data_IF_373598924414
#
_entry.id   IF_373598924414
#
_cell.length_a   1.000
_cell.length_b   1.000
_cell.length_c   1.000
_cell.angle_alpha   90.00
_cell.angle_beta   90.00
_cell.angle_gamma   90.00
#
_symmetry.space_group_name_H-M   'P 1'
#
loop_
_entity.id
_entity.type
_entity.pdbx_description
1 polymer ?
#
# COMPACT_ATOMS: atom_id res chain seq x y z
N UNK A 1 16.72 -18.10 4.47
CA UNK A 1 16.48 -16.57 3.57
C UNK A 1 15.97 -17.09 2.45
N UNK A 2 14.74 -15.90 2.12
CA UNK A 2 14.21 -15.47 1.28
C UNK A 2 14.60 -14.57 0.38
N UNK A 3 14.77 -15.51 -1.05
CA UNK A 3 16.04 -14.25 -2.13
C UNK A 3 15.35 -14.60 -3.46
N UNK A 4 15.26 -13.53 -4.08
CA UNK A 4 14.56 -14.04 -5.86
C UNK A 4 15.55 -13.44 -7.04
N UNK A 5 16.19 -14.57 -7.12
CA UNK A 5 17.26 -14.20 -8.37
C UNK A 5 16.19 -13.62 -9.24
N UNK A 6 15.24 -13.36 -9.56
CA UNK A 6 15.19 -12.30 -10.95
C UNK A 6 14.35 -11.29 -10.43
N UNK A 7 14.48 -10.62 -11.94
CA UNK A 7 14.12 -8.79 -11.98
C UNK A 7 12.51 -8.78 -11.92
N UNK A 8 11.97 -10.30 -11.67
CA UNK A 8 10.63 -10.08 -11.69
C UNK A 8 9.80 -9.88 -10.54
N UNK A 9 8.46 -9.15 -9.84
CA UNK A 9 8.08 -9.20 -8.89
C UNK A 9 7.50 -10.63 -8.51
N UNK A 10 7.50 -11.45 -7.09
CA UNK A 10 7.04 -12.49 -6.98
C UNK A 10 6.00 -12.15 -6.10
N UNK A 11 4.60 -12.20 -5.82
CA UNK A 11 3.51 -12.02 -5.33
C UNK A 11 3.26 -13.38 -4.24
N UNK A 12 3.30 -13.17 -2.67
CA UNK A 12 3.54 -14.19 -2.09
C UNK A 12 1.86 -13.99 -1.50
N UNK A 13 0.98 -14.63 -1.31
CA UNK A 13 0.01 -15.15 -0.80
C UNK A 13 -0.24 -15.70 0.47
N UNK A 14 -0.75 -15.10 1.54
CA UNK A 14 -1.14 -15.23 2.74
C UNK A 14 -2.40 -16.91 2.62
N UNK A 15 -1.94 -18.04 3.19
CA UNK A 15 -2.50 -18.92 3.40
C UNK A 15 -1.98 -20.35 2.13
N UNK A 16 -1.17 -19.88 0.92
CA UNK A 16 -0.60 -20.55 0.05
C UNK A 16 0.59 -21.24 0.72
N UNK A 17 0.95 -22.47 0.37
CA UNK A 17 2.55 -23.20 1.38
C UNK A 17 3.59 -22.38 0.76
N UNK A 18 4.54 -21.92 1.26
CA UNK A 18 5.56 -20.98 0.28
C UNK A 18 7.06 -22.34 0.70
N UNK A 19 6.76 -22.57 1.71
CA UNK A 19 7.84 -23.77 1.69
C UNK A 19 8.04 -25.15 2.35
N UNK A 20 8.55 -26.11 2.04
CA UNK A 20 8.41 -27.25 2.63
C UNK A 20 9.16 -27.43 3.88
N UNK A 21 8.79 -27.98 5.10
CA UNK A 21 9.76 -28.58 5.95
C UNK A 21 9.98 -30.05 6.03
N UNK A 22 11.39 -30.48 5.51
CA UNK A 22 12.05 -31.91 6.06
C UNK A 22 12.44 -32.34 6.92
N UNK A 23 11.86 -32.98 7.48
CA UNK A 23 12.61 -33.81 8.75
C UNK A 23 13.55 -34.63 8.87
N UNK A 24 15.05 -34.77 8.77
CA UNK A 24 16.09 -35.20 8.91
C UNK A 24 16.02 -36.20 10.45
N UNK A 25 16.08 -37.40 10.10
CA UNK A 25 17.00 -38.38 11.37
C UNK A 25 18.22 -38.41 12.03
N UNK A 26 18.47 -37.47 13.26
CA UNK A 26 19.97 -36.85 13.47
C UNK A 26 20.50 -38.49 13.90
N UNK A 27 21.13 -39.16 14.11
CA UNK A 27 22.05 -40.30 13.90
C UNK A 27 22.56 -40.18 15.55
N UNK A 28 23.23 -38.60 15.50
CA UNK A 28 23.83 -38.30 16.52
C UNK A 28 23.32 -37.40 17.71
N UNK A 29 22.89 -37.96 19.25
CA UNK A 29 22.30 -36.59 19.68
C UNK A 29 23.10 -35.89 19.97
N UNK A 30 22.32 -34.31 20.22
CA UNK A 30 22.91 -33.23 20.23
C UNK A 30 23.25 -33.29 21.87
N UNK A 31 24.65 -33.28 21.59
CA UNK A 31 25.18 -32.38 23.63
C UNK A 31 24.63 -31.69 24.17
N UNK A 32 24.10 -30.12 23.04
CA UNK A 32 24.12 -29.37 23.45
C UNK A 32 22.63 -29.02 23.88
N UNK A 33 22.12 -28.31 25.21
CA UNK A 33 20.17 -28.06 25.45
C UNK A 33 20.06 -27.09 24.28
N UNK A 34 19.01 -26.76 23.48
CA UNK A 34 18.42 -25.98 22.71
C UNK A 34 18.13 -24.80 23.87
N UNK A 35 18.56 -24.05 23.62
CA UNK A 35 18.76 -22.78 24.49
C UNK A 35 17.48 -21.54 23.66
N UNK A 36 16.87 -22.27 22.41
CA UNK A 36 15.46 -21.36 22.12
C UNK A 36 14.68 -22.27 22.95
N UNK A 37 13.48 -21.41 23.91
CA UNK A 37 12.27 -21.48 24.26
C UNK A 37 11.43 -22.33 23.21
N UNK A 38 10.96 -23.03 23.86
CA UNK A 38 9.79 -23.89 22.76
C UNK A 38 8.67 -23.13 22.65
N UNK A 39 8.00 -23.43 21.02
CA UNK A 39 7.04 -22.41 20.54
C UNK A 39 7.53 -21.18 20.26
N UNK A 40 8.53 -21.03 19.39
CA UNK A 40 8.81 -19.43 19.29
C UNK A 40 7.82 -18.98 17.93
N UNK A 41 7.09 -18.91 17.98
CA UNK A 41 5.99 -18.88 16.56
C UNK A 41 5.90 -17.36 16.75
N UNK A 42 6.35 -16.45 17.49
CA UNK A 42 6.56 -15.04 18.73
C UNK A 42 7.89 -14.40 17.12
N UNK A 43 8.32 -14.98 16.95
CA UNK A 43 9.59 -14.59 16.34
C UNK A 43 9.54 -14.10 14.74
N UNK A 44 8.97 -15.09 13.73
CA UNK A 44 8.09 -14.85 12.71
C UNK A 44 6.60 -14.09 12.70
N UNK A 45 6.18 -13.82 13.81
CA UNK A 45 5.02 -13.02 13.46
C UNK A 45 5.25 -11.44 13.92
N UNK A 46 5.90 -11.44 15.02
CA UNK A 46 6.53 -9.97 15.64
C UNK A 46 6.98 -9.49 13.94
N UNK A 47 7.44 -10.30 13.23
CA UNK A 47 8.70 -9.59 12.35
C UNK A 47 7.30 -9.39 11.20
N UNK A 48 6.33 -10.10 10.85
CA UNK A 48 5.42 -10.33 9.60
C UNK A 48 4.40 -8.53 10.39
N UNK A 49 3.83 -9.19 11.22
CA UNK A 49 2.86 -8.13 11.70
C UNK A 49 4.13 -6.39 11.88
N UNK A 50 4.76 -5.75 11.68
CA UNK A 50 5.33 -4.69 11.94
C UNK A 50 5.56 -4.31 9.98
N UNK A 51 6.32 -5.56 9.14
CA UNK A 51 6.22 -5.67 7.71
C UNK A 51 4.43 -5.21 7.33
N UNK A 52 3.47 -5.66 7.58
CA UNK A 52 2.12 -5.46 7.42
C UNK A 52 1.90 -4.23 7.75
N UNK A 53 1.70 -4.00 8.86
CA UNK A 53 1.23 -2.75 9.57
C UNK A 53 2.01 -1.31 9.09
N UNK A 54 3.44 -1.41 8.52
CA UNK A 54 3.91 -0.28 7.76
C UNK A 54 3.66 -0.55 6.29
N UNK A 55 3.31 -1.59 5.50
CA UNK A 55 2.64 -1.43 3.99
C UNK A 55 1.18 -0.88 4.36
N UNK A 56 0.07 -1.12 5.18
CA UNK A 56 -0.95 -0.55 5.40
C UNK A 56 -0.94 0.74 5.50
N UNK A 57 -0.13 1.63 6.60
CA UNK A 57 0.24 2.60 6.80
C UNK A 57 0.62 3.59 5.46
N UNK A 58 1.55 2.98 4.59
CA UNK A 58 1.85 3.21 3.37
C UNK A 58 0.60 3.60 2.39
N UNK A 59 -0.07 2.36 2.50
CA UNK A 59 -1.04 2.45 1.20
C UNK A 59 -2.55 3.44 1.57
N UNK A 60 -2.53 4.04 3.57
CA UNK A 60 -3.80 4.31 3.75
C UNK A 60 -3.12 6.09 2.99
N UNK A 61 -2.07 6.46 3.82
CA UNK A 61 -1.40 7.38 3.31
C UNK A 61 -2.08 7.98 1.38
N UNK A 62 -0.98 7.09 0.45
CA UNK A 62 -1.97 7.00 -1.14
C UNK A 62 -2.73 6.84 -1.22
N UNK A 63 -3.70 6.32 -0.44
CA UNK A 63 -5.45 6.49 -0.47
C UNK A 63 -5.73 7.98 -0.03
N UNK A 64 -5.35 8.31 0.88
CA UNK A 64 -5.74 10.02 0.85
C UNK A 64 -5.29 10.84 0.16
N UNK A 65 -3.95 10.71 -0.38
CA UNK A 65 -3.36 11.70 -1.48
C UNK A 65 -3.86 11.73 -2.59
N UNK A 66 -4.38 10.42 -3.33
CA UNK A 66 -5.04 10.15 -4.44
C UNK A 66 -6.41 10.47 -4.75
N UNK A 67 -7.36 10.49 -3.40
CA UNK A 67 -8.89 10.45 -3.22
C UNK A 67 -9.44 11.94 -2.90
N UNK A 68 -8.53 12.30 -1.85
CA UNK A 68 -8.84 13.55 -0.86
C UNK A 68 -8.44 14.80 -1.73
N UNK A 69 -7.68 14.48 -1.98
CA UNK A 69 -7.03 15.98 -3.02
C UNK A 69 -7.50 16.30 -4.25
N UNK A 70 -8.18 15.21 -5.05
CA UNK A 70 -8.88 15.70 -6.29
C UNK A 70 -9.66 16.10 -6.25
N UNK A 71 -10.85 15.44 -4.96
CA UNK A 71 -12.12 15.70 -4.67
C UNK A 71 -12.21 17.75 -3.83
N UNK A 72 -11.28 17.72 -3.10
CA UNK A 72 -10.55 19.15 -2.39
C UNK A 72 -10.70 20.03 -3.52
N UNK A 73 -10.38 19.92 -4.67
CA UNK A 73 -10.12 20.81 -6.01
C UNK A 73 -11.31 20.69 -6.42
N UNK A 74 -12.16 19.78 -6.66
CA UNK A 74 -13.23 20.07 -7.52
C UNK A 74 -14.34 21.05 -6.85
N UNK A 75 -14.61 20.68 -5.01
CA UNK A 75 -15.31 21.15 -4.46
C UNK A 75 -14.65 22.74 -4.43
N UNK A 76 -13.84 22.46 -4.49
CA UNK A 76 -13.26 24.33 -4.53
C UNK A 76 -13.27 24.81 -5.44
N UNK A 77 -13.12 24.14 -7.07
CA UNK A 77 -13.77 24.93 -7.72
C UNK A 77 -15.20 25.44 -7.96
N UNK A 78 -16.09 24.47 -7.82
CA UNK A 78 -17.68 24.72 -7.56
C UNK A 78 -17.52 25.71 -6.63
N UNK A 79 -16.61 26.00 -5.49
CA UNK A 79 -17.47 26.86 -4.80
C UNK A 79 -16.75 28.39 -4.75
N UNK A 80 -15.65 28.67 -6.07
CA UNK A 80 -15.72 29.37 -6.62
C UNK A 80 -16.35 30.25 -7.39
N UNK A 81 -16.97 28.91 -8.48
CA UNK A 81 -17.95 29.23 -9.55
C UNK A 81 -19.19 30.15 -9.20
N UNK A 82 -19.30 29.34 -7.76
CA UNK A 82 -20.98 29.96 -6.92
C UNK A 82 -20.67 31.05 -6.49
N UNK A 83 -19.69 31.54 -5.71
CA UNK A 83 -19.50 33.15 -5.36
C UNK A 83 -18.66 33.97 -5.81
N UNK A 84 -18.22 33.86 -6.95
CA UNK A 84 -17.40 34.93 -7.03
C UNK A 84 -18.22 35.39 -8.74
N UNK A 85 -18.70 34.47 -9.31
CA UNK A 85 -19.07 34.78 -11.00
C UNK A 85 -20.85 35.12 -10.97
N UNK A 86 -21.40 35.80 -11.15
CA UNK A 86 -22.38 36.08 -11.17
C UNK A 86 -22.54 35.67 -12.64
N UNK A 87 -21.88 35.78 -13.75
CA UNK A 87 -22.00 35.10 -14.74
C UNK A 87 -22.09 33.81 -15.41
N UNK A 88 -23.61 33.54 -15.66
CA UNK A 88 -23.61 31.95 -16.12
C UNK A 88 -22.48 31.48 -16.75
N UNK A 89 -22.14 32.19 -17.82
CA UNK A 89 -21.04 31.52 -19.13
C UNK A 89 -19.53 31.43 -18.48
N UNK A 90 -19.22 31.72 -17.28
CA UNK A 90 -17.84 31.69 -16.85
C UNK A 90 -17.92 30.79 -15.66
N UNK A 91 -18.78 30.60 -15.44
CA UNK A 91 -18.94 29.41 -14.16
C UNK A 91 -18.84 27.60 -14.42
N UNK A 92 -19.24 27.54 -16.10
CA UNK A 92 -19.06 26.18 -16.39
C UNK A 92 -17.58 25.95 -16.72
N UNK A 93 -16.59 27.37 -17.46
CA UNK A 93 -15.51 27.04 -17.74
C UNK A 93 -14.15 26.67 -16.49
N UNK A 94 -14.90 27.34 -15.42
CA UNK A 94 -13.82 27.29 -13.95
C UNK A 94 -14.15 25.73 -13.55
N UNK A 95 -15.64 25.44 -13.82
CA UNK A 95 -15.49 23.79 -12.89
C UNK A 95 -15.13 22.89 -13.78
N UNK A 96 -14.78 23.22 -15.25
CA UNK A 96 -14.31 22.14 -16.07
C UNK A 96 -13.30 22.41 -16.18
N UNK A 97 -12.08 23.25 -16.09
CA UNK A 97 -10.92 23.59 -15.32
C UNK A 97 -10.48 23.02 -14.15
N UNK A 98 -10.91 23.40 -13.34
CA UNK A 98 -11.04 22.56 -12.39
C UNK A 98 -11.36 20.63 -12.12
N UNK A 99 -11.95 20.35 -12.91
CA UNK A 99 -12.04 18.32 -13.22
C UNK A 99 -10.81 18.27 -13.97
N UNK A 100 -10.56 19.00 -14.70
CA UNK A 100 -9.17 18.81 -15.53
C UNK A 100 -8.19 18.87 -14.90
N UNK A 101 -7.79 19.79 -14.39
CA UNK A 101 -6.34 19.78 -13.37
C UNK A 101 -6.56 18.23 -12.20
N UNK A 102 -8.08 18.24 -11.99
CA UNK A 102 -8.06 16.83 -10.77
C UNK A 102 -7.94 15.86 -11.73
N UNK A 103 -8.24 15.93 -12.82
CA UNK A 103 -8.18 14.01 -13.66
C UNK A 103 -6.49 14.08 -13.85
N UNK A 104 -5.78 15.00 -14.25
CA UNK A 104 -4.49 15.10 -13.89
C UNK A 104 -3.17 14.95 -13.26
N UNK A 105 -4.14 15.72 -11.94
CA UNK A 105 -3.37 15.26 -10.31
C UNK A 105 -3.21 13.83 -10.56
N UNK A 106 -4.69 13.35 -10.71
CA UNK A 106 -4.87 11.84 -10.46
C UNK A 106 -3.85 11.16 -11.42
N UNK A 107 -3.94 11.00 -12.63
CA UNK A 107 -3.16 10.45 -13.56
C UNK A 107 -1.62 10.29 -13.11
N UNK A 108 -1.01 11.44 -12.59
CA UNK A 108 0.37 11.88 -12.07
C UNK A 108 0.28 11.03 -10.48
N UNK A 109 -0.70 10.99 -9.68
CA UNK A 109 -0.38 10.17 -8.12
C UNK A 109 -0.77 9.10 -8.71
N UNK A 110 -1.48 8.31 -9.47
CA UNK A 110 -1.68 6.96 -9.57
C UNK A 110 -0.28 6.38 -10.28
N UNK A 111 0.14 5.70 -9.94
CA UNK A 111 1.68 4.64 -10.15
C UNK A 111 1.01 4.04 -11.41
N UNK A 112 1.44 4.10 -12.95
CA UNK A 112 0.96 3.77 -13.80
C UNK A 112 1.55 2.12 -13.85
N UNK A 113 0.34 1.57 -14.08
CA UNK A 113 0.88 0.33 -13.56
C UNK A 113 1.28 -0.58 -15.09
#
# INVERSE_FOLDING_TARGET
PLHNPTNVPITLEMGKPFCTAVFFKNQSPATKPCGKESGRLDILLKNWERRFRQVNKRRRGRMFLTVFIPSAIIALSVFIALVYLPDKLASPAIVAAGVGVAGILQQILLPRR
#
